data_IF_429014468405
#
_entry.id   IF_429014468405
#
_cell.length_a   1.000
_cell.length_b   1.000
_cell.length_c   1.000
_cell.angle_alpha   90.00
_cell.angle_beta   90.00
_cell.angle_gamma   90.00
#
_symmetry.space_group_name_H-M   'P 1'
#
loop_
_entity.id
_entity.type
_entity.pdbx_description
1 polymer ?
#
# COMPACT_ATOMS: atom_id res chain seq x y z
N UNK A 1 -1.87 1.46 -35.48
CA UNK A 1 -0.53 1.97 -35.27
C UNK A 1 -0.60 3.47 -35.40
N UNK A 2 -0.27 3.87 -36.86
CA UNK A 2 0.21 5.20 -37.30
C UNK A 2 -0.58 6.50 -36.59
N UNK A 3 -1.24 6.48 -35.91
CA UNK A 3 -1.55 7.63 -35.08
C UNK A 3 -0.76 7.47 -33.69
N UNK A 4 -0.54 6.28 -33.39
CA UNK A 4 0.57 6.16 -31.67
C UNK A 4 2.20 6.55 -32.04
N UNK A 5 2.12 6.38 -33.44
CA UNK A 5 3.52 6.72 -34.05
C UNK A 5 3.36 7.99 -34.37
N UNK A 6 2.14 9.07 -34.40
CA UNK A 6 3.01 10.12 -34.62
C UNK A 6 2.42 10.66 -33.42
N UNK A 7 2.06 10.34 -32.20
CA UNK A 7 1.97 10.89 -30.81
C UNK A 7 1.41 12.54 -30.67
N UNK A 8 0.40 12.36 -31.67
CA UNK A 8 -0.85 13.66 -31.15
C UNK A 8 -2.02 12.76 -30.79
N UNK A 9 -2.32 13.55 -30.00
CA UNK A 9 -4.17 12.97 -29.44
C UNK A 9 -4.89 14.51 -29.39
N UNK A 10 -5.57 14.04 -28.66
CA UNK A 10 -6.94 15.63 -28.79
C UNK A 10 -8.13 14.75 -27.87
N UNK A 11 -8.64 15.38 -26.55
CA UNK A 11 -9.23 15.08 -26.08
C UNK A 11 -11.02 15.22 -26.93
N UNK A 12 -11.80 14.19 -27.10
CA UNK A 12 -12.91 14.50 -27.87
C UNK A 12 -14.15 15.63 -26.82
N UNK A 13 -14.32 16.32 -27.42
CA UNK A 13 -15.33 17.45 -26.57
C UNK A 13 -16.63 17.11 -26.39
N UNK A 14 -16.98 15.79 -26.79
CA UNK A 14 -18.36 15.25 -26.50
C UNK A 14 -17.95 14.35 -25.29
N UNK A 15 -17.32 13.51 -25.35
CA UNK A 15 -17.05 12.44 -24.61
C UNK A 15 -16.54 12.96 -23.34
N UNK A 16 -15.85 14.02 -23.19
CA UNK A 16 -14.78 14.57 -22.47
C UNK A 16 -15.50 15.43 -21.69
N UNK A 17 -16.75 16.00 -22.15
CA UNK A 17 -17.32 17.40 -20.97
C UNK A 17 -17.15 17.45 -20.08
N UNK A 18 -17.82 16.36 -19.11
CA UNK A 18 -17.47 16.49 -17.77
C UNK A 18 -16.55 16.21 -16.56
N UNK A 19 -15.71 15.64 -17.45
CA UNK A 19 -14.08 15.42 -16.77
C UNK A 19 -13.38 16.26 -16.37
N UNK A 20 -13.21 16.78 -15.11
CA UNK A 20 -12.19 17.51 -14.51
C UNK A 20 -10.98 18.08 -15.33
N UNK A 21 -10.38 19.15 -15.20
CA UNK A 21 -9.33 19.93 -16.09
C UNK A 21 -7.86 19.46 -15.35
N UNK A 22 -8.07 18.64 -13.88
CA UNK A 22 -7.40 17.84 -14.02
C UNK A 22 -6.55 16.62 -14.10
N UNK A 23 -7.99 15.74 -14.06
CA UNK A 23 -7.73 14.67 -15.03
C UNK A 23 -7.40 14.70 -16.59
N UNK A 24 -7.89 15.50 -16.87
CA UNK A 24 -6.88 15.90 -18.34
C UNK A 24 -5.49 15.84 -18.62
N UNK A 25 -5.26 16.71 -17.63
CA UNK A 25 -3.58 17.55 -17.36
C UNK A 25 -2.92 16.19 -16.94
N UNK A 26 -3.30 15.38 -15.88
CA UNK A 26 -2.93 13.99 -16.01
C UNK A 26 -2.45 13.43 -16.72
N UNK A 27 -3.55 13.25 -17.48
CA UNK A 27 -3.68 12.31 -18.84
C UNK A 27 -2.84 12.45 -19.56
N UNK A 28 -2.69 13.93 -20.09
CA UNK A 28 -1.62 14.87 -21.08
C UNK A 28 -0.89 14.17 -20.68
N UNK A 29 -0.12 14.34 -19.19
CA UNK A 29 1.06 14.10 -19.21
C UNK A 29 1.95 12.44 -19.09
N UNK A 30 0.42 11.35 -19.17
CA UNK A 30 1.06 9.76 -19.22
C UNK A 30 1.11 9.62 -20.66
N UNK A 31 0.66 10.59 -21.85
CA UNK A 31 0.56 9.67 -22.70
C UNK A 31 1.49 10.97 -23.74
N UNK A 32 2.50 11.24 -23.12
CA UNK A 32 3.83 12.22 -23.66
C UNK A 32 4.83 10.87 -25.11
N UNK A 33 4.63 11.33 -25.95
CA UNK A 33 5.14 10.68 -26.69
C UNK A 33 7.19 9.98 -26.59
N UNK A 34 7.63 11.12 -25.97
CA UNK A 34 9.18 10.67 -25.39
C UNK A 34 9.22 10.07 -24.12
N UNK A 35 9.76 8.96 -23.72
CA UNK A 35 9.63 8.45 -22.47
C UNK A 35 10.23 9.41 -21.44
N UNK A 36 11.45 10.29 -21.87
CA UNK A 36 11.83 11.35 -21.27
C UNK A 36 11.37 12.18 -20.34
N UNK A 37 10.03 12.38 -21.61
CA UNK A 37 9.45 14.05 -20.78
C UNK A 37 8.03 13.48 -20.22
N UNK A 38 7.63 12.22 -20.17
CA UNK A 38 6.35 11.64 -19.34
C UNK A 38 6.95 11.54 -17.83
N UNK A 39 5.88 11.90 -17.46
CA UNK A 39 5.49 12.19 -15.73
C UNK A 39 6.34 10.05 -15.34
N UNK A 40 6.59 10.33 -14.22
CA UNK A 40 6.92 8.81 -13.40
C UNK A 40 5.76 8.57 -12.88
N UNK A 41 6.08 7.32 -12.35
CA UNK A 41 4.95 7.14 -11.75
C UNK A 41 4.69 7.57 -10.88
N UNK A 42 5.86 7.95 -9.63
CA UNK A 42 6.00 8.52 -8.73
C UNK A 42 5.21 9.96 -8.94
N UNK A 43 5.49 10.99 -9.60
CA UNK A 43 5.11 11.83 -10.03
C UNK A 43 3.93 12.07 -10.47
N UNK A 44 3.25 11.07 -11.14
CA UNK A 44 1.57 11.09 -11.48
C UNK A 44 0.76 10.53 -10.31
N UNK A 45 1.62 10.19 -9.34
CA UNK A 45 0.79 9.59 -8.10
C UNK A 45 0.46 10.87 -6.67
N UNK A 46 1.42 11.76 -7.33
CA UNK A 46 1.82 12.99 -6.35
C UNK A 46 0.70 13.99 -7.04
N UNK A 47 -0.06 14.18 -7.98
CA UNK A 47 -0.56 15.26 -8.98
C UNK A 47 -2.18 15.27 -8.03
N UNK A 48 -2.23 16.73 -8.20
CA UNK A 48 -3.42 17.49 -7.83
C UNK A 48 -4.61 15.78 -7.88
N UNK A 49 -4.74 15.54 -9.14
CA UNK A 49 -6.26 14.86 -9.41
C UNK A 49 -6.09 13.75 -8.29
N UNK A 50 -4.82 13.28 -7.37
CA UNK A 50 -5.39 12.53 -6.69
C UNK A 50 -5.38 12.92 -5.25
N UNK A 51 -4.71 13.73 -5.42
CA UNK A 51 -5.65 14.66 -3.74
C UNK A 51 -7.00 14.99 -3.59
N UNK A 52 -7.32 15.20 -4.93
CA UNK A 52 -8.87 15.33 -4.77
C UNK A 52 -10.09 14.31 -4.58
N UNK A 53 -9.16 13.06 -4.93
CA UNK A 53 -9.99 11.50 -4.80
C UNK A 53 -9.75 11.04 -4.20
N UNK A 54 -8.85 11.19 -3.27
CA UNK A 54 -8.23 10.31 -1.75
C UNK A 54 -9.05 10.77 -1.14
N UNK A 55 -10.31 9.99 -0.59
CA UNK A 55 -11.03 10.36 1.02
C UNK A 55 -10.23 9.57 2.19
N UNK A 56 -10.25 11.08 3.10
CA UNK A 56 -9.12 11.36 4.11
C UNK A 56 -9.89 10.52 5.21
N UNK A 57 -11.24 9.68 5.05
CA UNK A 57 -11.86 8.72 5.92
C UNK A 57 -11.63 7.53 6.46
N UNK A 58 -10.28 7.84 6.36
CA UNK A 58 -10.01 6.56 7.03
C UNK A 58 -9.95 6.19 8.78
N UNK A 59 -10.79 5.03 9.21
CA UNK A 59 -10.70 4.50 10.37
C UNK A 59 -9.70 4.51 11.44
N UNK A 60 -9.52 5.35 12.25
CA UNK A 60 -8.07 5.29 13.52
C UNK A 60 -8.07 3.80 14.09
N UNK A 61 -9.58 3.26 14.05
CA UNK A 61 -9.54 2.32 14.77
C UNK A 61 -9.15 0.59 13.96
N UNK A 62 -8.75 1.17 12.33
CA UNK A 62 -8.63 -0.13 11.36
C UNK A 62 -7.10 -0.21 11.61
N UNK A 63 -6.46 1.12 11.43
CA UNK A 63 -4.84 1.36 11.74
C UNK A 63 -4.26 0.71 13.24
N UNK A 64 -5.16 1.42 14.44
CA UNK A 64 -5.05 0.63 15.59
C UNK A 64 -5.25 -0.98 15.80
N UNK A 65 -6.22 -1.75 14.74
CA UNK A 65 -6.44 -3.05 14.86
C UNK A 65 -4.88 -4.14 14.23
N UNK A 66 -4.39 -3.61 13.17
CA UNK A 66 -3.12 -3.75 12.20
C UNK A 66 -2.09 -3.62 13.21
N UNK A 67 -2.21 -2.75 13.74
CA UNK A 67 -0.61 -2.52 14.63
C UNK A 67 -0.53 -3.46 15.56
N UNK A 68 -1.74 -3.59 16.47
CA UNK A 68 -1.71 -4.39 17.36
C UNK A 68 -1.55 -5.55 16.96
N UNK A 69 -1.92 -6.19 16.04
CA UNK A 69 -1.57 -7.49 15.44
C UNK A 69 0.06 -7.53 14.97
N UNK A 70 0.53 -6.72 14.47
CA UNK A 70 2.01 -6.63 14.15
C UNK A 70 2.48 -6.56 15.44
N UNK A 71 1.90 -5.80 16.49
CA UNK A 71 2.94 -5.87 18.16
C UNK A 71 2.56 -7.51 18.10
N UNK A 72 1.85 -8.03 18.13
CA UNK A 72 1.33 -9.42 18.70
C UNK A 72 2.42 -10.80 17.87
N UNK A 73 2.80 -10.27 16.83
CA UNK A 73 3.65 -11.03 15.57
C UNK A 73 5.04 -11.43 16.26
N UNK A 74 4.76 -12.61 16.87
CA UNK A 74 6.03 -13.61 17.09
C UNK A 74 6.40 -14.15 15.61
N UNK A 75 7.26 -13.94 15.70
CA UNK A 75 8.26 -14.32 14.08
C UNK A 75 8.77 -16.18 14.33
N UNK A 76 8.05 -16.60 13.96
CA UNK A 76 8.52 -18.28 14.05
C UNK A 76 9.57 -18.59 12.97
N UNK A 77 9.93 -19.83 12.76
CA UNK A 77 10.81 -20.37 12.09
C UNK A 77 10.82 -19.83 10.48
N UNK A 78 11.87 -19.69 9.36
CA UNK A 78 11.49 -19.20 8.15
C UNK A 78 11.00 -20.10 7.60
N UNK A 79 10.64 -21.51 7.78
CA UNK A 79 10.09 -22.12 6.55
C UNK A 79 8.30 -22.04 7.09
N UNK A 80 7.80 -21.73 8.49
CA UNK A 80 6.30 -21.34 8.49
C UNK A 80 5.83 -19.95 8.25
N UNK A 81 6.74 -19.07 8.13
CA UNK A 81 6.53 -18.00 7.73
C UNK A 81 6.42 -18.14 5.65
N UNK A 82 7.24 -18.86 5.50
CA UNK A 82 7.05 -18.94 3.79
C UNK A 82 5.87 -19.92 3.41
N UNK A 83 5.39 -21.04 4.55
CA UNK A 83 4.15 -21.75 4.56
C UNK A 83 2.87 -20.63 4.75
N UNK A 84 3.17 -19.93 5.35
CA UNK A 84 2.20 -19.18 6.03
C UNK A 84 1.93 -18.17 4.96
N UNK A 85 3.09 -17.49 4.58
CA UNK A 85 2.77 -16.44 3.09
C UNK A 85 2.19 -16.95 1.93
N UNK A 86 2.55 -18.29 1.64
CA UNK A 86 1.62 -18.98 0.27
C UNK A 86 0.18 -19.15 0.72
N UNK A 87 -0.19 -19.39 2.00
CA UNK A 87 -1.66 -20.11 2.45
C UNK A 87 -1.94 -18.85 2.49
N UNK A 88 -1.48 -17.85 2.93
CA UNK A 88 -2.58 -16.30 2.58
C UNK A 88 -2.52 -16.05 1.34
N UNK A 89 -1.63 -16.33 0.68
CA UNK A 89 -1.45 -15.56 -0.47
C UNK A 89 -2.71 -15.90 -1.68
N UNK A 90 -2.85 -17.37 -1.28
CA UNK A 90 -3.73 -18.16 -2.07
C UNK A 90 -5.16 -18.61 -1.37
N UNK A 91 -5.73 -18.21 0.30
CA UNK A 91 -6.68 -18.13 0.59
C UNK A 91 -7.29 -16.97 1.34
N UNK A 92 -6.48 -15.36 1.13
CA UNK A 92 -7.19 -14.31 1.50
C UNK A 92 -7.95 -14.16 0.49
N UNK A 93 -9.24 -13.97 0.94
CA UNK A 93 -10.52 -12.69 0.77
C UNK A 93 -10.11 -11.14 0.30
N UNK A 94 -10.82 -10.88 -0.32
CA UNK A 94 -10.52 -9.01 -0.30
C UNK A 94 -11.28 -8.86 1.15
N UNK A 95 -12.43 -9.46 1.10
CA UNK A 95 -12.80 -9.18 2.22
C UNK A 95 -12.06 -9.15 3.58
N UNK A 96 -11.17 -10.62 4.00
CA UNK A 96 -10.77 -10.65 5.01
C UNK A 96 -9.29 -9.78 5.32
N UNK A 97 -8.68 -9.08 4.21
CA UNK A 97 -7.47 -8.53 4.31
C UNK A 97 -7.78 -6.87 3.74
N UNK A 98 -8.79 -6.44 3.75
CA UNK A 98 -9.41 -5.21 3.70
C UNK A 98 -9.06 -4.21 4.59
N UNK A 99 -9.36 -4.56 5.68
CA UNK A 99 -8.83 -3.38 6.85
C UNK A 99 -7.01 -3.89 6.77
N UNK A 100 -6.49 -4.40 6.66
CA UNK A 100 -5.22 -4.64 6.03
C UNK A 100 -4.18 -3.92 5.49
N UNK A 101 -5.51 -3.78 4.08
CA UNK A 101 -5.04 -3.31 2.94
C UNK A 101 -4.81 -1.73 3.03
N UNK A 102 -6.20 -1.14 3.86
CA UNK A 102 -5.93 -0.05 4.24
C UNK A 102 -4.97 0.92 5.50
N UNK A 103 -5.04 0.06 6.06
CA UNK A 103 -3.94 0.32 6.92
C UNK A 103 -2.24 0.10 6.48
N UNK A 104 -2.03 -0.48 5.63
CA UNK A 104 -0.68 -0.33 4.91
C UNK A 104 -0.45 1.13 3.90
N UNK A 105 -1.69 1.23 2.99
CA UNK A 105 -1.77 2.63 2.22
C UNK A 105 -1.64 3.72 3.30
N UNK A 106 -1.97 3.76 4.15
CA UNK A 106 -2.07 4.85 5.51
C UNK A 106 -0.65 4.93 5.95
N UNK A 107 0.14 3.75 6.12
CA UNK A 107 1.13 3.87 6.59
C UNK A 107 2.25 4.23 5.63
N UNK A 108 1.98 3.48 4.43
CA UNK A 108 2.95 3.82 3.18
C UNK A 108 2.47 5.50 2.40
N UNK A 109 3.51 6.13 3.02
CA UNK A 109 3.11 7.46 2.88
C UNK A 109 3.96 8.09 1.28
N UNK A 110 4.81 7.86 1.05
CA UNK A 110 5.63 7.92 -0.13
C UNK A 110 4.76 6.82 -1.19
N UNK A 111 3.74 6.21 -0.98
CA UNK A 111 2.81 5.07 -1.68
C UNK A 111 3.98 4.12 -2.76
N UNK A 112 5.20 3.82 -2.82
CA UNK A 112 5.86 2.88 -3.40
C UNK A 112 5.67 1.84 -2.98
N UNK A 113 4.62 1.30 -2.32
CA UNK A 113 4.36 -0.16 -2.12
C UNK A 113 5.19 -0.90 -0.83
N UNK A 114 6.06 -0.43 -0.27
CA UNK A 114 6.54 -0.77 0.48
C UNK A 114 6.47 -0.13 1.90
N UNK A 115 6.84 -0.38 3.38
CA UNK A 115 6.59 0.42 4.49
C UNK A 115 8.15 0.73 5.02
N UNK A 116 9.20 1.31 4.64
CA UNK A 116 10.24 2.05 5.84
C UNK A 116 10.09 1.80 7.64
N UNK A 117 11.35 2.12 7.88
CA UNK A 117 11.16 1.82 9.35
C UNK A 117 10.28 3.69 9.61
N UNK A 118 10.97 4.71 9.06
CA UNK A 118 10.61 5.83 9.39
C UNK A 118 8.98 5.81 8.93
N UNK A 119 8.29 5.47 8.34
CA UNK A 119 7.27 5.16 8.20
C UNK A 119 6.35 4.55 8.84
N UNK A 120 6.89 3.14 9.93
CA UNK A 120 6.23 2.38 10.73
C UNK A 120 6.46 3.21 11.85
N UNK A 121 7.33 3.74 12.42
CA UNK A 121 7.35 4.59 13.39
C UNK A 121 6.46 6.11 13.22
N UNK A 122 5.93 6.61 12.60
CA UNK A 122 5.01 7.47 12.72
C UNK A 122 3.85 7.16 12.84
N UNK A 123 3.26 6.09 12.48
CA UNK A 123 1.99 5.51 12.33
C UNK A 123 1.91 4.57 13.78
N UNK A 124 3.15 3.91 13.92
CA UNK A 124 3.48 3.63 15.45
C UNK A 124 3.12 4.42 16.76
N UNK A 125 3.89 5.47 16.62
CA UNK A 125 3.52 6.70 17.34
C UNK A 125 1.93 7.31 17.33
N UNK A 126 1.39 7.62 16.43
CA UNK A 126 -0.10 7.95 16.30
C UNK A 126 -1.00 7.27 17.24
N UNK A 127 -0.85 5.39 16.76
CA UNK A 127 -1.68 4.58 17.63
C UNK A 127 -0.85 3.83 19.27
N UNK A 128 0.29 4.44 19.33
CA UNK A 128 0.85 3.67 20.78
C UNK A 128 1.99 4.37 20.98
N UNK A 129 1.09 6.05 21.14
CA UNK A 129 2.38 6.94 22.20
C UNK A 129 3.56 6.50 23.09
N UNK A 130 2.52 5.20 23.65
CA UNK A 130 3.93 4.81 24.51
C UNK A 130 5.18 3.41 24.36
N UNK A 131 5.14 3.62 23.06
CA UNK A 131 6.18 2.30 22.55
C UNK A 131 7.59 3.24 22.01
N UNK A 132 8.51 2.66 22.63
CA UNK A 132 9.43 3.69 22.37
C UNK A 132 10.58 2.86 20.70
N UNK A 133 11.01 3.56 20.47
CA UNK A 133 11.62 3.89 18.98
C UNK A 133 12.42 2.14 18.80
N UNK A 134 13.10 1.81 20.03
CA UNK A 134 13.67 0.81 19.71
C UNK A 134 13.11 -0.47 19.73
N UNK A 135 11.16 -0.53 20.25
CA UNK A 135 10.58 -1.81 20.55
C UNK A 135 9.89 -1.65 18.98
N UNK A 136 10.15 -0.50 18.27
CA UNK A 136 9.49 -0.28 16.88
C UNK A 136 10.26 -1.12 15.83
N UNK A 137 11.62 -0.51 16.29
CA UNK A 137 12.93 -1.43 15.29
C UNK A 137 12.67 -3.22 15.53
N UNK A 138 12.41 -3.37 16.51
CA UNK A 138 12.56 -4.62 16.92
C UNK A 138 11.01 -5.43 16.61
N UNK A 139 9.96 -4.55 15.80
CA UNK A 139 8.69 -4.90 15.37
C UNK A 139 9.60 -5.60 13.69
N UNK A 140 9.85 -4.14 13.53
CA UNK A 140 10.27 -4.19 11.95
C UNK A 140 11.34 -5.11 11.74
N UNK A 141 12.05 -5.49 12.36
CA UNK A 141 13.38 -6.35 11.69
C UNK A 141 12.58 -7.82 12.40
N UNK A 142 11.13 -7.82 13.05
CA UNK A 142 10.64 -8.93 12.71
C UNK A 142 9.89 -9.35 11.77
N UNK A 143 9.36 -8.13 11.20
CA UNK A 143 8.38 -8.85 10.21
C UNK A 143 9.08 -8.49 8.58
N UNK A 144 10.19 -7.60 8.32
CA UNK A 144 11.11 -7.47 7.57
C UNK A 144 12.07 -9.37 7.32
N UNK A 145 11.55 -10.28 6.87
CA UNK A 145 12.29 -11.48 7.23
C UNK A 145 12.78 -11.51 5.42
N UNK A 146 12.61 -11.11 4.62
CA UNK A 146 14.24 -11.03 3.79
C UNK A 146 15.01 -10.44 3.79
N UNK A 147 15.18 -9.62 4.74
CA UNK A 147 16.50 -8.31 5.30
C UNK A 147 16.22 -7.35 4.15
N UNK A 148 15.43 -7.15 3.65
CA UNK A 148 15.62 -5.43 2.03
C UNK A 148 15.55 -4.34 2.74
N UNK A 149 15.34 -4.25 4.28
CA UNK A 149 15.22 -2.96 4.95
C UNK A 149 14.00 -2.17 4.83
N UNK A 150 12.93 -3.16 3.86
CA UNK A 150 11.56 -2.38 3.79
C UNK A 150 10.50 -3.50 4.18
N UNK A 151 9.41 -3.51 4.61
CA UNK A 151 8.25 -4.39 4.98
C UNK A 151 7.40 -4.07 3.62
N UNK A 152 7.52 -5.66 2.37
CA UNK A 152 6.49 -5.36 1.64
C UNK A 152 5.16 -5.80 1.99
N UNK A 153 4.01 -5.75 0.87
CA UNK A 153 2.69 -5.57 1.48
C UNK A 153 2.35 -7.55 1.65
N UNK A 154 3.40 -8.57 1.18
CA UNK A 154 3.35 -9.78 1.55
C UNK A 154 3.53 -10.46 2.80
N UNK A 155 4.97 -9.34 3.33
CA UNK A 155 5.33 -9.46 4.76
C UNK A 155 4.41 -8.96 5.85
N UNK A 156 3.85 -7.77 5.49
CA UNK A 156 2.71 -6.81 6.14
C UNK A 156 1.38 -7.57 6.40
N UNK A 157 0.89 -8.47 5.47
CA UNK A 157 -0.27 -9.38 5.81
C UNK A 157 0.17 -10.42 6.48
N UNK A 158 0.87 -11.40 6.18
CA UNK A 158 2.09 -12.43 6.82
C UNK A 158 1.88 -12.34 8.38
N UNK A 159 2.30 -10.44 8.90
CA UNK A 159 2.41 -10.08 10.05
C UNK A 159 1.49 -9.88 10.95
N UNK A 160 0.49 -9.33 10.21
CA UNK A 160 -0.84 -8.72 10.94
C UNK A 160 -1.86 -9.46 10.73
N UNK A 161 -2.36 -10.33 9.92
CA UNK A 161 -3.69 -11.42 9.60
C UNK A 161 -3.94 -12.02 10.81
N UNK A 162 -4.86 -12.24 11.11
CA UNK A 162 -5.81 -13.09 12.25
C UNK A 162 -5.47 -14.34 11.47
N UNK A 163 -4.57 -14.92 12.30
CA UNK A 163 -4.49 -16.83 11.37
C UNK A 163 -5.16 -17.45 12.36
N UNK A 164 -5.90 -17.30 13.20
CA UNK A 164 -7.00 -18.01 13.78
C UNK A 164 -8.57 -17.74 13.13
N UNK A 165 -8.66 -16.62 12.20
CA UNK A 165 -9.60 -16.79 11.09
C UNK A 165 -9.30 -17.06 9.90
N UNK A 166 -8.22 -17.14 9.35
CA UNK A 166 -7.96 -17.97 7.92
C UNK A 166 -8.14 -19.16 8.30
N UNK A 167 -7.44 -20.13 9.39
CA UNK A 167 -7.65 -21.36 9.29
C UNK A 167 -8.82 -21.78 10.08
N UNK A 168 -9.78 -21.34 10.32
CA UNK A 168 -11.44 -21.67 10.61
C UNK A 168 -12.17 -21.64 9.63
N UNK A 169 -12.11 -21.24 8.46
CA UNK A 169 -12.75 -21.60 7.06
C UNK A 169 -13.14 -23.21 6.86
N UNK A 170 -12.37 -23.74 7.44
CA UNK A 170 -12.83 -25.58 6.90
C UNK A 170 -12.96 -26.14 8.27
N UNK A 171 -13.97 -25.94 8.25
CA UNK A 171 -14.76 -27.62 8.90
C UNK A 171 -16.07 -27.66 8.99
#
# INVERSE_FOLDING_TARGET
MQAVKKGTFTFNPKKWKDISKEAKDLVSQMIVKSPSGRITAQDALDHEWFEQVLDDNFEETKLSGALKSLKKFEAKQKMQQAALGYIIFQLSTKENTEELDEAFRKLDTNHDGKLDLDELLEGCNEVFPEMDEDEIRELFDKADTDGSGAIDYTEWITATINKSEILTEEN
#
